data_IF_238293684679
#
_entry.id   IF_238293684679
#
_cell.length_a   1.000
_cell.length_b   1.000
_cell.length_c   1.000
_cell.angle_alpha   90.00
_cell.angle_beta   90.00
_cell.angle_gamma   90.00
#
_symmetry.space_group_name_H-M   'P 1'
#
loop_
_entity.id
_entity.type
_entity.pdbx_description
1 polymer ?
#
# COMPACT_ATOMS: atom_id res chain seq x y z
N UNK A 1 21.70 -20.85 -8.18
CA UNK A 1 20.73 -20.60 -8.56
C UNK A 1 19.56 -19.12 -7.91
N UNK A 2 19.60 -17.84 -8.04
CA UNK A 2 19.31 -16.91 -7.13
C UNK A 2 17.61 -17.12 -7.37
N UNK A 3 16.80 -17.22 -6.26
CA UNK A 3 15.46 -17.90 -5.78
C UNK A 3 14.81 -16.64 -7.07
N UNK A 4 13.77 -17.04 -7.87
CA UNK A 4 12.81 -15.75 -7.89
C UNK A 4 12.43 -14.90 -7.25
N UNK A 5 12.74 -13.61 -7.01
CA UNK A 5 12.03 -12.59 -6.17
C UNK A 5 10.38 -12.73 -6.12
N UNK A 6 10.38 -13.24 -4.98
CA UNK A 6 9.24 -13.84 -4.91
C UNK A 6 8.05 -12.50 -4.73
N UNK A 7 7.89 -11.53 -4.73
CA UNK A 7 7.92 -10.40 -5.66
C UNK A 7 7.94 -9.74 -6.26
N UNK A 8 7.82 -9.94 -7.65
CA UNK A 8 8.71 -9.13 -8.75
C UNK A 8 8.25 -7.92 -8.81
N UNK A 9 9.21 -6.36 -8.83
CA UNK A 9 9.30 -4.98 -8.99
C UNK A 9 8.76 -5.32 -11.00
N UNK A 10 7.87 -4.05 -11.16
CA UNK A 10 7.51 -2.83 -10.55
C UNK A 10 6.38 -2.92 -9.51
N UNK A 11 6.46 -2.54 -7.89
CA UNK A 11 4.97 -2.34 -7.52
C UNK A 11 4.43 -1.33 -7.66
N UNK A 12 3.26 -1.47 -7.91
CA UNK A 12 1.95 -0.91 -8.41
C UNK A 12 1.64 -0.39 -7.06
N UNK A 13 0.33 1.02 -6.70
CA UNK A 13 -0.35 1.66 -5.96
C UNK A 13 -1.59 1.59 -6.58
N UNK A 14 -2.03 1.11 -6.15
CA UNK A 14 -3.79 0.79 -6.74
C UNK A 14 -4.86 1.45 -5.51
N UNK A 15 -5.72 2.90 -5.29
CA UNK A 15 -6.58 3.43 -5.21
C UNK A 15 -7.65 2.59 -4.80
N UNK A 16 -8.60 2.20 -3.69
CA UNK A 16 -9.49 1.40 -3.61
C UNK A 16 -10.50 3.10 -2.42
N UNK A 17 -11.60 2.35 -2.26
CA UNK A 17 -12.49 3.34 -1.88
C UNK A 17 -11.98 3.57 -0.09
N UNK A 18 -11.34 2.42 0.23
CA UNK A 18 -11.13 2.67 1.73
C UNK A 18 -9.66 2.26 2.20
N UNK A 19 -8.95 1.70 1.33
CA UNK A 19 -7.40 1.50 1.20
C UNK A 19 -6.82 1.99 0.06
N UNK A 20 -5.33 1.50 -0.02
CA UNK A 20 -4.46 1.67 -1.22
C UNK A 20 -4.24 0.09 -0.64
N UNK A 21 -4.15 -0.41 -2.04
CA UNK A 21 -3.28 -1.65 -2.32
C UNK A 21 -1.92 -1.63 -3.31
N UNK A 22 -1.17 -2.44 -2.29
CA UNK A 22 0.00 -2.51 -3.15
C UNK A 22 0.27 -3.42 -4.01
N UNK A 23 0.31 -3.92 -5.42
CA UNK A 23 0.79 -5.13 -6.63
C UNK A 23 1.82 -5.04 -7.04
N UNK A 24 2.44 -6.45 -7.04
CA UNK A 24 3.21 -6.43 -7.98
C UNK A 24 3.18 -6.55 -9.45
N UNK A 25 4.64 -6.42 -10.20
CA UNK A 25 4.36 -6.88 -11.36
C UNK A 25 3.24 -7.76 -11.87
N UNK A 26 2.94 -8.85 -11.36
CA UNK A 26 1.99 -10.04 -11.87
C UNK A 26 0.55 -9.62 -11.47
N UNK A 27 0.67 -8.69 -10.67
CA UNK A 27 -1.05 -8.44 -10.13
C UNK A 27 -1.07 -8.65 -8.52
N UNK A 28 -0.32 -9.25 -7.99
CA UNK A 28 -0.31 -9.99 -6.65
C UNK A 28 -0.76 -9.22 -5.50
N UNK A 29 -1.45 -9.03 -4.69
CA UNK A 29 -1.71 -7.49 -3.71
C UNK A 29 -0.47 -7.91 -2.56
N UNK A 30 0.86 -7.13 -2.31
CA UNK A 30 1.66 -7.50 -1.35
C UNK A 30 1.32 -7.26 -0.52
N UNK A 31 -0.06 -5.92 -0.05
CA UNK A 31 -0.04 -5.28 1.08
C UNK A 31 -1.37 -4.13 0.67
N UNK A 32 -2.17 -3.85 1.89
CA UNK A 32 -2.93 -2.79 1.90
C UNK A 32 -3.16 -1.74 3.04
N UNK A 33 -3.04 -0.51 2.83
CA UNK A 33 -2.74 0.39 4.21
C UNK A 33 -4.06 1.02 3.64
N UNK A 34 -4.82 0.51 4.78
CA UNK A 34 -6.38 1.24 5.19
C UNK A 34 -6.42 2.81 5.34
N UNK A 35 -7.71 3.31 5.32
CA UNK A 35 -7.78 4.79 5.50
C UNK A 35 -9.46 5.50 5.54
N UNK A 36 -9.50 5.94 6.52
CA UNK A 36 -10.83 6.94 6.26
C UNK A 36 -10.87 8.39 6.00
N UNK A 37 -11.15 8.64 5.04
CA UNK A 37 -11.25 10.42 4.37
C UNK A 37 -13.08 10.77 5.26
N UNK A 38 -13.56 10.16 5.89
CA UNK A 38 -14.71 10.66 6.52
C UNK A 38 -14.21 11.25 7.91
N UNK A 39 -14.65 12.57 8.44
CA UNK A 39 -13.75 12.83 9.51
C UNK A 39 -14.76 12.65 10.82
N UNK A 40 -16.21 12.33 10.48
CA UNK A 40 -16.89 11.93 11.80
C UNK A 40 -16.82 10.29 12.35
N UNK A 41 -16.18 9.44 11.32
CA UNK A 41 -15.66 8.41 11.39
C UNK A 41 -15.09 7.99 11.95
N UNK A 42 -13.63 8.66 11.23
CA UNK A 42 -12.12 8.75 11.67
C UNK A 42 -12.53 9.26 13.79
N UNK A 43 -13.56 9.94 13.85
CA UNK A 43 -13.19 10.26 15.65
C UNK A 43 -13.93 8.83 16.13
N UNK A 44 -14.55 8.04 15.21
CA UNK A 44 -15.43 7.31 16.22
C UNK A 44 -14.43 5.80 15.88
N UNK A 45 -13.81 5.66 14.72
CA UNK A 45 -13.20 4.58 14.56
C UNK A 45 -11.45 4.85 14.84
N UNK A 46 -11.48 4.59 16.23
CA UNK A 46 -10.04 4.42 16.70
C UNK A 46 -9.05 4.43 16.00
N UNK A 47 -8.67 6.02 15.74
CA UNK A 47 -7.23 6.31 15.09
C UNK A 47 -6.78 6.08 13.99
N UNK A 48 -7.73 5.80 12.53
CA UNK A 48 -7.79 5.70 11.05
C UNK A 48 -6.84 6.71 10.28
N UNK A 49 -6.27 6.04 9.88
CA UNK A 49 -5.31 7.70 8.71
C UNK A 49 -5.61 8.06 7.89
N UNK A 50 -5.86 9.50 7.58
CA UNK A 50 -6.53 10.28 6.32
C UNK A 50 -5.86 9.45 5.64
N UNK A 51 -6.72 10.18 4.08
CA UNK A 51 -6.21 9.24 2.82
C UNK A 51 -4.91 9.39 2.25
N UNK A 52 -4.29 10.93 2.74
CA UNK A 52 -2.81 11.13 2.53
C UNK A 52 -1.92 10.71 3.19
N UNK A 53 -2.32 10.29 4.20
CA UNK A 53 -0.83 9.63 5.30
C UNK A 53 -0.81 8.08 4.76
N UNK A 54 -2.19 7.60 4.34
CA UNK A 54 -2.10 6.42 3.80
C UNK A 54 -1.14 6.31 2.80
N UNK A 55 -1.70 7.13 1.71
CA UNK A 55 -0.86 7.31 0.35
C UNK A 55 0.67 7.36 0.59
N UNK A 56 0.99 8.55 1.32
CA UNK A 56 2.50 8.72 1.92
C UNK A 56 3.24 7.04 2.32
N UNK A 57 2.55 6.40 3.09
CA UNK A 57 3.06 5.01 3.31
C UNK A 57 3.02 4.27 2.51
N UNK A 58 1.82 4.20 1.61
CA UNK A 58 1.53 2.83 0.56
C UNK A 58 3.07 3.18 -0.17
N UNK A 59 3.15 4.62 -0.81
CA UNK A 59 4.18 4.92 -2.05
C UNK A 59 5.51 4.34 -1.10
N UNK A 60 5.82 4.34 0.18
CA UNK A 60 6.93 3.97 0.81
C UNK A 60 7.41 2.57 0.16
N UNK A 61 5.86 1.54 0.88
CA UNK A 61 6.12 0.61 0.32
C UNK A 61 6.16 0.26 -1.35
N UNK A 62 5.88 0.33 -1.95
CA UNK A 62 6.13 0.38 -3.58
C UNK A 62 6.82 0.50 -3.78
N UNK A 63 7.82 0.95 -3.13
CA UNK A 63 9.99 1.62 -3.35
C UNK A 63 10.63 0.12 -3.02
N UNK A 64 9.97 -0.45 -1.76
CA UNK A 64 10.56 -1.64 -1.17
C UNK A 64 12.15 -2.43 -1.93
N UNK A 65 11.12 -3.01 -3.19
CA UNK A 65 11.53 -3.73 -3.99
C UNK A 65 12.98 -3.37 -5.35
N UNK A 66 12.98 -2.07 -5.06
CA UNK A 66 14.19 -0.97 -5.93
C UNK A 66 15.33 -0.90 -4.93
N UNK A 67 14.91 -1.17 -3.15
CA UNK A 67 16.11 -0.86 -2.03
C UNK A 67 17.00 -1.63 -2.32
N UNK A 68 16.53 -3.13 -2.31
CA UNK A 68 17.22 -4.57 -2.04
C UNK A 68 17.74 -5.02 -3.69
N UNK A 69 18.33 -4.45 -4.14
CA UNK A 69 18.90 -4.68 -5.39
C UNK A 69 20.56 -4.50 -5.23
#
# INVERSE_FOLDING_TARGET
MSEPRRFPAPWRLVELSEAFRIEDAGGFPVAYVYFCDDEERRASMAERMTKDDARRIAVGIARLPQLGG
#
